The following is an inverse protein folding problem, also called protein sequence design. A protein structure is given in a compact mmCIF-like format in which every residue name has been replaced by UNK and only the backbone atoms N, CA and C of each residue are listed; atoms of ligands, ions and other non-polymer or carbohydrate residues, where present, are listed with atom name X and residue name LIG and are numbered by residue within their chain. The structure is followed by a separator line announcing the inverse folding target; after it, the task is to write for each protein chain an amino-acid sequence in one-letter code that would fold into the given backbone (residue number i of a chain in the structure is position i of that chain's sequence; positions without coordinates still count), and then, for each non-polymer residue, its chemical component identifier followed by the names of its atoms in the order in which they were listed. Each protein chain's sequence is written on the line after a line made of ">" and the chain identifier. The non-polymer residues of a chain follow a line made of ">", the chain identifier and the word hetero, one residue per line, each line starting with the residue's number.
data_IF_577327976985
#
_entry.id   IF_577327976985
#
_cell.length_a   1.000
_cell.length_b   1.000
_cell.length_c   1.000
_cell.angle_alpha   90.00
_cell.angle_beta   90.00
_cell.angle_gamma   90.00
#
_symmetry.space_group_name_H-M   'P 1'
#
loop_
_entity.id
_entity.type
_entity.pdbx_description
1 polymer ?
#
# COMPACT_ATOMS: atom_id res chain seq x y z
N UNK A 1 -5.51 2.94 -31.22
CA UNK A 1 -4.21 3.72 -32.23
C UNK A 1 -2.97 2.61 -31.94
N UNK A 2 -2.27 2.07 -32.54
CA UNK A 2 -0.89 1.44 -32.66
C UNK A 2 0.31 2.49 -33.07
N UNK A 3 1.08 1.82 -32.18
CA UNK A 3 2.74 3.21 -32.18
C UNK A 3 3.70 1.99 -32.77
N UNK A 4 4.23 3.10 -33.73
CA UNK A 4 5.01 2.33 -34.66
C UNK A 4 6.30 3.13 -35.09
N UNK A 5 7.38 2.14 -34.85
CA UNK A 5 8.85 3.15 -35.42
C UNK A 5 9.24 3.11 -37.07
N UNK A 6 9.32 4.32 -37.55
CA UNK A 6 9.37 4.30 -38.98
C UNK A 6 10.09 5.26 -39.20
N UNK A 7 10.90 5.08 -40.89
CA UNK A 7 11.99 5.72 -40.92
C UNK A 7 11.46 6.61 -42.16
N UNK A 8 11.80 7.54 -42.49
CA UNK A 8 11.32 8.18 -43.67
C UNK A 8 12.39 8.01 -44.99
N UNK A 9 11.89 7.72 -46.15
CA UNK A 9 12.35 6.88 -46.88
C UNK A 9 12.67 7.69 -48.44
N UNK A 10 11.81 8.99 -48.62
CA UNK A 10 11.62 9.91 -50.07
C UNK A 10 10.68 10.99 -49.44
N UNK A 11 10.86 12.30 -50.08
CA UNK A 11 9.87 13.33 -50.41
C UNK A 11 9.85 13.21 -51.97
N UNK A 12 7.85 12.80 -52.16
CA UNK A 12 7.50 13.20 -53.15
C UNK A 12 6.93 14.39 -53.66
N UNK A 13 6.71 14.60 -54.72
CA UNK A 13 6.58 15.80 -55.14
C UNK A 13 5.60 16.68 -55.13
N UNK A 14 4.45 16.26 -54.75
CA UNK A 14 3.13 16.64 -53.56
C UNK A 14 3.81 17.25 -52.40
N UNK A 15 4.72 16.46 -52.01
CA UNK A 15 5.57 17.32 -50.84
C UNK A 15 4.95 16.47 -49.55
N UNK A 16 4.52 15.58 -49.49
CA UNK A 16 4.68 14.43 -48.86
C UNK A 16 5.77 13.34 -48.70
N UNK A 17 5.48 12.71 -47.93
CA UNK A 17 7.20 11.82 -47.34
C UNK A 17 6.73 10.46 -47.44
N UNK A 18 7.38 9.40 -48.11
CA UNK A 18 7.30 8.00 -47.67
C UNK A 18 7.87 7.66 -46.45
N UNK A 19 7.52 6.70 -45.93
CA UNK A 19 7.81 5.79 -44.76
C UNK A 19 8.10 4.43 -45.22
N UNK A 20 8.93 3.78 -44.03
CA UNK A 20 8.54 2.08 -43.90
C UNK A 20 9.02 1.89 -42.46
N UNK A 21 8.23 1.05 -41.82
CA UNK A 21 8.86 0.69 -40.30
C UNK A 21 10.12 0.01 -40.33
N UNK A 22 11.10 0.44 -39.30
CA UNK A 22 12.45 0.90 -39.10
C UNK A 22 12.79 -0.71 -39.41
N UNK A 23 13.74 -1.37 -40.45
CA UNK A 23 13.75 -2.24 -40.32
C UNK A 23 13.46 -3.02 -41.55
N UNK A 24 12.10 -2.55 -42.28
CA UNK A 24 11.50 -3.11 -43.29
C UNK A 24 11.75 -2.48 -44.51
N UNK A 25 12.03 -3.69 -45.49
CA UNK A 25 12.85 -3.60 -46.81
C UNK A 25 11.84 -2.88 -47.89
N UNK A 26 10.44 -2.69 -47.77
CA UNK A 26 9.49 -1.92 -48.52
C UNK A 26 9.13 -0.46 -47.50
N UNK A 27 8.33 0.47 -48.64
CA UNK A 27 7.84 1.20 -48.09
C UNK A 27 6.32 0.95 -47.33
N UNK A 28 6.11 1.53 -46.48
CA UNK A 28 4.26 1.30 -45.98
C UNK A 28 3.33 2.05 -46.22
N UNK A 29 4.11 3.32 -46.43
CA UNK A 29 2.97 4.56 -46.75
C UNK A 29 2.99 5.89 -46.72
N UNK A 30 2.56 7.20 -46.80
CA UNK A 30 2.96 8.58 -47.03
C UNK A 30 2.60 9.44 -45.72
N UNK A 31 3.38 10.40 -45.54
CA UNK A 31 3.15 10.77 -43.97
C UNK A 31 3.24 12.62 -44.66
N UNK A 32 2.42 13.80 -44.01
CA UNK A 32 2.31 14.65 -44.43
C UNK A 32 3.45 15.45 -44.01
N UNK A 33 4.16 16.10 -44.52
CA UNK A 33 5.03 16.76 -44.21
C UNK A 33 4.61 18.23 -42.93
N UNK A 34 3.16 18.43 -42.52
CA UNK A 34 2.85 18.71 -42.01
C UNK A 34 3.59 18.59 -40.39
N UNK A 35 3.21 17.38 -40.62
CA UNK A 35 3.36 16.67 -39.10
C UNK A 35 4.84 16.34 -38.60
N UNK A 36 5.84 16.65 -39.82
CA UNK A 36 7.43 16.62 -39.88
C UNK A 36 7.57 17.53 -39.23
N UNK A 37 9.19 17.05 -38.29
CA UNK A 37 10.00 18.74 -38.21
C UNK A 37 10.48 19.11 -38.95
N UNK A 38 10.98 20.60 -39.33
CA UNK A 38 11.59 21.37 -40.56
C UNK A 38 12.40 21.08 -40.76
N UNK A 39 13.17 20.25 -40.14
CA UNK A 39 14.74 19.53 -40.59
C UNK A 39 14.55 18.36 -40.60
N UNK A 40 13.62 17.75 -41.09
CA UNK A 40 13.78 16.36 -41.48
C UNK A 40 14.31 15.80 -42.75
N UNK A 41 15.29 14.71 -42.85
CA UNK A 41 16.27 14.56 -43.39
C UNK A 41 15.58 12.87 -44.10
N UNK A 42 15.57 12.14 -45.05
CA UNK A 42 15.67 10.95 -45.76
C UNK A 42 16.52 10.52 -44.68
N UNK A 43 15.98 9.04 -43.92
CA UNK A 43 16.82 8.08 -43.02
C UNK A 43 16.49 8.56 -41.98
N UNK A 44 15.64 9.55 -41.51
CA UNK A 44 15.14 10.08 -40.38
C UNK A 44 14.41 9.12 -39.71
N UNK A 45 14.43 8.77 -38.71
CA UNK A 45 13.33 7.81 -37.42
C UNK A 45 12.81 8.38 -36.80
N UNK A 46 11.74 8.09 -36.83
CA UNK A 46 10.38 8.56 -35.81
C UNK A 46 9.39 7.68 -35.18
N UNK A 47 9.44 7.89 -33.85
CA UNK A 47 8.14 6.81 -33.43
C UNK A 47 6.73 7.93 -33.79
N UNK A 48 5.77 7.03 -34.22
CA UNK A 48 4.37 7.28 -35.17
C UNK A 48 3.17 6.58 -34.79
N UNK A 49 2.27 7.61 -34.62
CA UNK A 49 0.59 7.01 -33.79
C UNK A 49 0.54 6.90 -35.14
N UNK A 50 -0.46 5.55 -35.59
CA UNK A 50 -0.84 4.90 -37.05
C UNK A 50 -2.15 4.29 -36.33
N UNK A 51 -3.30 4.70 -37.21
CA UNK A 51 -4.64 4.48 -37.71
C UNK A 51 -4.80 3.59 -39.18
N UNK A 52 -5.40 2.20 -38.91
CA UNK A 52 -5.26 1.32 -40.10
C UNK A 52 -7.13 1.30 -40.71
N UNK A 53 -7.20 1.81 -42.28
CA UNK A 53 -8.01 1.42 -42.66
C UNK A 53 -8.49 0.77 -43.99
N UNK A 54 -9.35 0.35 -44.21
CA UNK A 54 -9.46 -0.32 -45.55
C UNK A 54 -8.59 -0.01 -46.71
N UNK A 55 -8.48 1.35 -46.69
CA UNK A 55 -7.26 1.83 -47.87
C UNK A 55 -5.86 2.16 -47.44
N UNK A 56 -5.35 1.88 -46.33
CA UNK A 56 -4.06 1.93 -45.93
C UNK A 56 -4.05 2.67 -44.48
N UNK A 57 -2.78 2.66 -44.54
CA UNK A 57 -2.08 3.17 -42.91
C UNK A 57 -2.03 4.87 -42.92
N UNK A 58 -2.72 5.22 -42.16
CA UNK A 58 -2.58 6.89 -41.94
C UNK A 58 -1.69 7.05 -40.47
N UNK A 59 -0.78 7.89 -40.99
CA UNK A 59 -0.25 8.27 -39.50
C UNK A 59 -0.69 9.73 -39.14
N UNK A 60 -1.54 9.83 -38.09
CA UNK A 60 -1.95 10.79 -37.25
C UNK A 60 -0.95 11.23 -36.52
N UNK A 61 0.35 11.07 -35.72
CA UNK A 61 1.17 11.89 -35.08
C UNK A 61 2.40 11.28 -34.97
N UNK A 62 3.35 12.77 -35.38
CA UNK A 62 4.60 12.05 -35.03
C UNK A 62 5.36 12.50 -33.46
N UNK A 63 6.15 11.44 -33.31
CA UNK A 63 7.12 11.86 -32.20
C UNK A 63 8.78 11.25 -32.55
N UNK A 64 9.26 12.42 -31.66
CA UNK A 64 11.12 12.76 -31.94
C UNK A 64 11.77 11.43 -31.06
N UNK A 65 12.02 10.82 -31.81
CA UNK A 65 12.79 9.13 -31.20
C UNK A 65 13.36 9.69 -29.54
N UNK A 66 12.78 9.52 -28.73
CA UNK A 66 14.07 9.22 -27.36
C UNK A 66 15.18 9.20 -27.94
N UNK A 67 16.25 9.54 -28.44
CA UNK A 67 17.43 9.06 -27.84
C UNK A 67 17.58 8.59 -26.86
N UNK A 68 18.59 7.58 -27.36
CA UNK A 68 19.01 6.30 -25.80
C UNK A 68 19.80 7.43 -25.17
N UNK A 69 19.61 7.95 -24.43
CA UNK A 69 20.98 8.87 -23.46
C UNK A 69 21.90 7.86 -23.10
N UNK A 70 23.15 8.34 -23.50
CA UNK A 70 24.28 7.87 -23.15
C UNK A 70 24.73 7.77 -21.93
N UNK A 71 24.54 7.19 -21.21
CA UNK A 71 25.04 7.38 -19.70
C UNK A 71 24.41 8.59 -18.94
N UNK A 72 22.79 7.97 -18.62
CA UNK A 72 22.34 9.04 -17.46
C UNK A 72 23.67 10.13 -16.83
N UNK A 73 23.35 11.59 -17.38
CA UNK A 73 24.13 12.83 -16.64
C UNK A 73 23.81 12.14 -15.16
N UNK A 74 24.93 11.91 -14.42
CA UNK A 74 24.67 12.26 -12.72
C UNK A 74 24.63 13.76 -12.55
N UNK A 75 23.63 13.63 -11.86
CA UNK A 75 23.06 15.10 -10.54
C UNK A 75 23.97 14.79 -9.71
N UNK A 76 24.94 16.17 -9.49
CA UNK A 76 25.72 16.15 -8.53
C UNK A 76 24.72 17.15 -7.73
N UNK A 77 24.49 15.84 -6.00
CA UNK A 77 23.78 16.84 -4.98
C UNK A 77 24.94 18.11 -4.48
N UNK A 78 24.96 19.10 -4.45
CA UNK A 78 24.90 19.90 -3.80
C UNK A 78 24.64 19.77 -2.33
N UNK A 79 25.43 19.08 -1.30
CA UNK A 79 24.66 19.20 -0.18
C UNK A 79 24.79 20.69 0.57
N UNK A 80 24.30 20.69 1.75
CA UNK A 80 24.05 21.76 2.40
C UNK A 80 24.98 22.64 3.16
N UNK A 81 26.11 21.88 2.95
CA UNK A 81 27.16 22.40 3.86
C UNK A 81 27.18 22.20 5.00
N UNK A 82 26.58 21.66 5.80
CA UNK A 82 25.96 21.73 7.19
C UNK A 82 26.25 19.95 7.40
N UNK A 83 27.27 19.77 8.80
CA UNK A 83 26.91 18.59 9.33
C UNK A 83 26.16 18.54 9.99
N UNK A 84 25.06 17.77 9.96
CA UNK A 84 23.86 17.72 10.51
C UNK A 84 24.27 15.72 10.69
N UNK A 85 24.18 15.90 12.12
CA UNK A 85 24.49 14.09 12.53
C UNK A 85 23.43 13.23 12.02
N UNK A 86 23.75 12.72 11.24
CA UNK A 86 23.69 11.55 10.60
C UNK A 86 23.15 10.49 11.87
N UNK A 87 21.73 10.18 11.73
CA UNK A 87 21.47 9.33 12.91
C UNK A 87 20.78 9.80 14.36
N UNK A 88 19.58 10.34 14.38
CA UNK A 88 18.29 9.78 15.81
C UNK A 88 17.74 8.41 15.48
N UNK A 89 18.22 7.71 15.55
CA UNK A 89 17.98 6.25 15.96
C UNK A 89 18.76 5.94 17.25
N UNK A 90 17.89 5.90 18.23
CA UNK A 90 18.34 5.61 19.84
C UNK A 90 17.83 4.09 19.85
N UNK A 91 18.83 3.23 19.30
CA UNK A 91 18.61 1.45 19.27
C UNK A 91 18.71 1.28 20.87
N UNK A 92 17.80 0.61 21.04
CA UNK A 92 17.40 0.28 22.53
C UNK A 92 18.67 -0.95 22.95
N UNK A 93 19.22 -0.72 23.89
CA UNK A 93 20.51 -1.38 25.02
C UNK A 93 19.61 -3.25 24.75
N UNK A 94 20.61 -4.01 23.71
CA UNK A 94 20.35 -5.63 24.42
C UNK A 94 21.42 -5.44 25.44
N UNK A 95 20.30 -5.68 26.27
CA UNK A 95 20.89 -6.91 27.79
C UNK A 95 22.36 -7.71 27.68
N UNK A 96 23.08 -7.59 27.33
CA UNK A 96 24.02 -8.97 27.57
C UNK A 96 23.84 -9.49 28.84
N UNK A 97 23.62 -10.88 28.59
CA UNK A 97 24.75 -12.09 29.48
C UNK A 97 24.17 -12.09 31.05
N UNK A 98 23.51 -12.49 31.61
CA UNK A 98 23.68 -12.77 33.07
C UNK A 98 24.13 -14.15 33.05
N UNK A 99 25.27 -14.48 33.73
CA UNK A 99 26.35 -15.99 34.06
C UNK A 99 25.57 -16.80 34.30
N UNK A 100 25.85 -18.10 34.26
CA UNK A 100 25.62 -18.86 35.07
C UNK A 100 26.45 -19.34 35.78
N UNK A 101 25.67 -19.58 37.56
CA UNK A 101 26.73 -20.29 38.67
C UNK A 101 26.24 -21.75 37.84
N UNK A 102 26.72 -22.47 38.15
CA UNK A 102 27.03 -23.94 39.02
C UNK A 102 26.20 -24.04 40.11
N UNK A 103 25.24 -25.22 40.42
CA UNK A 103 25.32 -26.08 41.13
C UNK A 103 24.77 -27.25 41.00
N UNK A 104 25.22 -28.56 41.01
CA UNK A 104 24.86 -29.75 40.55
C UNK A 104 23.99 -30.43 41.82
N UNK A 105 24.03 -31.79 41.84
CA UNK A 105 22.23 -32.00 41.75
C UNK A 105 21.93 -33.10 43.58
N UNK A 106 21.01 -33.29 43.09
CA UNK A 106 20.24 -34.04 44.08
C UNK A 106 18.20 -34.37 43.88
N UNK A 107 18.28 -35.40 43.28
CA UNK A 107 17.75 -37.10 43.46
C UNK A 107 16.31 -36.49 44.43
N UNK A 108 15.66 -37.58 43.84
CA UNK A 108 14.19 -38.36 44.66
C UNK A 108 12.87 -37.94 43.98
N UNK A 109 11.88 -38.74 43.13
CA UNK A 109 11.23 -39.85 43.47
C UNK A 109 9.85 -38.91 43.87
N UNK A 110 8.70 -38.72 43.15
CA UNK A 110 7.86 -40.48 42.62
C UNK A 110 6.47 -39.91 42.12
N UNK A 111 6.10 -40.83 41.39
CA UNK A 111 4.65 -41.22 41.45
C UNK A 111 3.63 -40.60 42.01
N UNK A 112 2.79 -40.42 41.21
CA UNK A 112 1.59 -40.60 41.13
C UNK A 112 -0.07 -40.16 40.63
N UNK A 113 -0.51 -41.21 40.01
CA UNK A 113 -1.80 -40.62 39.06
C UNK A 113 -2.84 -40.20 39.88
N UNK A 114 -3.83 -39.48 39.29
CA UNK A 114 -5.17 -40.40 39.32
C UNK A 114 -6.31 -38.82 39.19
N UNK A 115 -7.06 -39.01 38.14
CA UNK A 115 -8.56 -38.56 37.56
C UNK A 115 -9.13 -37.75 38.58
N UNK A 116 -10.16 -37.20 38.03
CA UNK A 116 -11.32 -37.15 38.14
C UNK A 116 -12.16 -35.81 38.64
N UNK A 117 -13.08 -34.62 37.67
CA UNK A 117 -14.14 -34.17 37.41
C UNK A 117 -15.19 -34.54 38.34
N UNK A 118 -15.84 -33.91 39.73
CA UNK A 118 -17.38 -33.13 38.77
C UNK A 118 -17.67 -32.91 40.08
N UNK A 119 -18.72 -31.72 40.56
CA UNK A 119 -19.85 -31.64 41.20
C UNK A 119 -19.53 -30.41 42.22
N UNK A 120 -20.38 -29.39 42.52
CA UNK A 120 -21.37 -28.23 42.05
C UNK A 120 -22.13 -27.60 43.53
N UNK A 121 -22.45 -26.20 43.62
CA UNK A 121 -23.15 -25.66 44.21
C UNK A 121 -23.21 -25.56 45.73
N UNK A 122 -22.97 -24.87 46.16
CA UNK A 122 -23.90 -23.99 47.02
C UNK A 122 -23.31 -22.69 47.38
N UNK A 123 -24.51 -21.41 47.37
CA UNK A 123 -23.84 -20.25 47.65
C UNK A 123 -24.10 -20.40 49.51
N UNK A 124 -23.66 -18.94 49.40
CA UNK A 124 -24.31 -18.13 50.89
C UNK A 124 -23.83 -16.85 50.95
N UNK A 125 -24.55 -15.96 51.25
CA UNK A 125 -24.18 -14.36 50.96
C UNK A 125 -23.40 -13.79 52.18
N UNK A 126 -23.36 -12.25 52.00
CA UNK A 126 -22.71 -11.44 52.88
C UNK A 126 -23.62 -11.20 54.22
N UNK A 127 -22.80 -10.70 55.13
CA UNK A 127 -22.16 -9.54 54.84
C UNK A 127 -21.00 -8.76 56.15
N UNK A 128 -20.42 -7.54 55.36
CA UNK A 128 -19.84 -6.49 56.12
C UNK A 128 -19.22 -6.32 57.95
N UNK A 129 -17.62 -5.99 57.88
CA UNK A 129 -18.16 -4.77 58.76
C UNK A 129 -16.50 -4.62 59.33
N UNK A 130 -16.09 -3.06 58.52
CA UNK A 130 -15.31 -2.02 59.11
C UNK A 130 -13.67 -2.58 59.66
N UNK A 131 -13.27 -0.82 59.48
CA UNK A 131 -12.00 -0.85 59.78
C UNK A 131 -10.30 -1.93 60.01
N UNK A 132 -9.38 -1.13 59.18
CA UNK A 132 -8.63 -0.05 60.06
C UNK A 132 -7.46 0.15 58.80
N UNK A 133 -7.33 1.76 58.54
CA UNK A 133 -6.24 1.83 57.93
C UNK A 133 -4.75 1.40 58.53
N UNK A 134 -4.08 1.41 57.67
CA UNK A 134 -2.58 1.69 57.80
C UNK A 134 -1.70 2.10 57.12
N UNK A 135 -1.64 3.19 56.72
CA UNK A 135 -0.58 4.18 55.62
C UNK A 135 0.66 4.04 56.08
N UNK A 136 1.32 3.67 54.42
CA UNK A 136 2.72 3.77 54.26
C UNK A 136 2.89 4.08 52.77
N UNK A 137 3.07 5.58 52.48
CA UNK A 137 3.33 5.84 51.23
C UNK A 137 5.33 5.46 51.23
N UNK A 138 5.25 5.07 50.22
CA UNK A 138 7.27 5.48 49.64
C UNK A 138 7.19 4.62 48.87
N UNK A 139 7.64 4.28 47.41
CA UNK A 139 8.25 3.64 46.47
C UNK A 139 7.80 3.94 45.04
N UNK A 140 8.60 5.06 44.50
CA UNK A 140 8.47 5.76 43.42
C UNK A 140 7.45 4.72 41.86
N UNK A 141 6.54 4.70 41.87
CA UNK A 141 6.00 4.75 40.33
C UNK A 141 6.96 5.72 39.35
N UNK A 142 7.46 5.19 38.76
CA UNK A 142 7.94 5.43 37.30
C UNK A 142 6.90 5.96 36.40
N UNK A 143 7.27 7.78 35.99
CA UNK A 143 6.06 8.06 35.07
C UNK A 143 5.80 7.16 33.89
N UNK A 144 4.65 6.50 33.64
CA UNK A 144 4.03 5.76 33.06
C UNK A 144 4.22 6.50 31.35
N UNK A 145 5.02 6.09 30.31
CA UNK A 145 5.60 6.33 29.05
C UNK A 145 4.10 6.88 28.63
N UNK A 146 4.39 8.32 28.17
CA UNK A 146 3.33 9.06 27.58
C UNK A 146 2.58 8.21 26.83
N UNK A 147 1.19 7.77 27.12
CA UNK A 147 0.14 8.00 26.39
C UNK A 147 0.20 9.09 25.25
N UNK A 148 0.78 7.99 23.64
CA UNK A 148 0.94 8.94 22.72
C UNK A 148 -0.87 9.44 22.96
N UNK A 149 -1.67 10.68 22.64
CA UNK A 149 -2.58 11.47 22.43
C UNK A 149 -2.95 10.35 21.05
N UNK A 150 -4.07 9.55 21.82
CA UNK A 150 -4.84 8.53 20.68
C UNK A 150 -5.81 9.53 20.17
N UNK A 151 -4.97 10.02 18.83
CA UNK A 151 -5.53 11.24 17.86
C UNK A 151 -7.16 10.22 17.64
N UNK A 152 -8.29 10.65 18.26
CA UNK A 152 -9.60 10.77 19.06
C UNK A 152 -10.44 10.48 17.42
N UNK A 153 -9.36 10.07 16.22
CA UNK A 153 -10.02 9.66 15.03
C UNK A 153 -9.60 8.64 14.33
N UNK A 154 -9.27 7.57 15.09
CA UNK A 154 -8.69 6.56 14.37
C UNK A 154 -9.66 5.69 14.18
N UNK A 155 -10.47 5.68 12.91
CA UNK A 155 -11.51 5.07 12.42
C UNK A 155 -10.82 3.22 12.31
N UNK A 156 -11.73 2.36 12.10
CA UNK A 156 -11.27 1.35 12.68
C UNK A 156 -10.66 0.44 11.93
N UNK A 157 -9.25 -0.10 11.84
CA UNK A 157 -8.26 -0.75 10.63
C UNK A 157 -9.23 -1.77 10.14
N UNK A 158 -9.09 -1.64 8.83
CA UNK A 158 -9.51 -2.87 7.76
C UNK A 158 -9.41 -4.13 8.36
N UNK A 159 -9.82 -5.61 8.37
CA UNK A 159 -9.64 -6.61 8.31
C UNK A 159 -8.41 -6.99 7.60
N UNK A 160 -6.81 -7.23 8.10
CA UNK A 160 -5.96 -8.47 7.40
C UNK A 160 -6.56 -9.57 6.90
N UNK A 161 -5.85 -9.77 5.83
CA UNK A 161 -6.39 -11.23 5.40
C UNK A 161 -5.18 -12.31 5.79
N UNK A 162 -6.44 -13.14 6.10
CA UNK A 162 -5.50 -14.64 7.00
C UNK A 162 -6.16 -15.78 6.11
N UNK A 163 -4.66 -16.00 5.14
CA UNK A 163 -4.72 -17.25 4.56
C UNK A 163 -5.11 -18.52 4.95
N UNK A 164 -5.45 -19.72 4.91
CA UNK A 164 -5.49 -20.63 5.79
C UNK A 164 -4.08 -22.02 5.17
N UNK A 165 -3.65 -22.93 5.50
CA UNK A 165 -2.64 -23.85 4.77
C UNK A 165 -3.03 -24.93 4.23
N UNK A 166 -4.71 -24.97 3.98
CA UNK A 166 -5.21 -26.44 2.86
C UNK A 166 -4.01 -26.71 1.51
N UNK A 167 -4.16 -25.63 0.89
CA UNK A 167 -3.90 -26.37 -0.23
C UNK A 167 -1.79 -26.64 -0.36
N UNK A 168 -1.41 -25.56 0.49
CA UNK A 168 0.24 -26.00 0.74
C UNK A 168 0.49 -27.18 1.80
N UNK A 169 -0.75 -27.61 2.47
CA UNK A 169 -0.33 -28.66 3.33
C UNK A 169 -0.64 -30.32 2.54
N UNK A 170 -1.47 -29.63 1.34
CA UNK A 170 -2.19 -31.06 0.19
C UNK A 170 -0.78 -31.25 -0.83
N UNK A 171 -0.32 -30.25 -1.19
CA UNK A 171 0.53 -29.96 -2.11
C UNK A 171 1.94 -30.59 -1.85
N UNK A 172 2.58 -30.43 0.13
CA UNK A 172 3.02 -30.86 0.36
C UNK A 172 3.43 -32.44 0.68
N UNK A 173 2.20 -33.30 1.20
CA UNK A 173 1.83 -34.15 1.19
C UNK A 173 1.73 -35.43 -0.32
N UNK A 174 1.74 -34.72 -1.17
CA UNK A 174 1.77 -35.34 -2.17
C UNK A 174 3.08 -35.44 -2.61
N UNK A 175 4.46 -35.08 -2.37
CA UNK A 175 5.53 -34.62 -2.81
C UNK A 175 6.12 -36.45 -2.31
N UNK A 176 7.30 -36.80 -2.95
CA UNK A 176 7.58 -37.69 -2.30
C UNK A 176 8.51 -37.64 -1.46
N UNK A 177 8.96 -38.29 -0.52
CA UNK A 177 9.73 -38.33 0.90
C UNK A 177 10.99 -37.26 1.26
N UNK A 178 11.76 -37.63 -0.05
CA UNK A 178 13.07 -36.68 -0.53
C UNK A 178 13.00 -35.80 -0.43
N UNK A 179 11.93 -35.12 -1.47
CA UNK A 179 11.76 -33.87 -1.63
C UNK A 179 10.66 -33.45 -0.63
N UNK A 180 10.21 -34.08 0.68
CA UNK A 180 9.57 -32.74 1.36
C UNK A 180 10.32 -32.07 2.13
N UNK A 181 11.67 -32.61 2.43
CA UNK A 181 12.54 -31.61 3.83
C UNK A 181 12.79 -30.06 2.35
N UNK A 182 12.63 -30.08 1.54
CA UNK A 182 13.48 -29.26 0.40
C UNK A 182 12.41 -28.69 0.44
N UNK A 183 10.61 -29.00 -0.03
CA UNK A 183 9.69 -28.36 -0.19
C UNK A 183 9.61 -27.61 1.20
N UNK A 184 9.40 -28.12 2.31
CA UNK A 184 9.19 -27.32 3.62
C UNK A 184 10.35 -25.91 3.98
N UNK A 185 11.30 -26.38 3.18
CA UNK A 185 12.39 -24.95 3.18
C UNK A 185 11.89 -24.00 2.26
N UNK A 186 11.79 -24.30 0.81
CA UNK A 186 11.00 -23.17 -0.21
C UNK A 186 10.16 -22.82 0.52
N UNK A 187 9.10 -23.50 1.27
CA UNK A 187 7.53 -22.47 1.92
C UNK A 187 7.84 -22.05 2.57
N UNK A 188 9.33 -22.07 3.41
CA UNK A 188 9.10 -21.10 4.66
C UNK A 188 10.46 -19.78 4.74
N UNK A 189 11.16 -20.31 3.51
CA UNK A 189 12.29 -19.18 3.17
C UNK A 189 12.29 -19.06 1.56
N UNK A 190 11.77 -19.23 1.15
CA UNK A 190 12.25 -19.66 -0.60
C UNK A 190 13.40 -20.04 -0.62
N UNK A 191 13.60 -20.27 -2.41
CA UNK A 191 15.02 -20.23 -2.52
C UNK A 191 15.99 -19.34 -2.70
N UNK A 192 16.35 -18.41 -1.67
CA UNK A 192 17.33 -17.69 -1.16
C UNK A 192 17.75 -18.70 0.35
N UNK A 193 17.07 -19.04 0.86
CA UNK A 193 16.43 -20.06 2.55
C UNK A 193 17.17 -21.24 1.96
N UNK A 194 16.72 -22.04 0.58
CA UNK A 194 17.45 -23.51 0.56
C UNK A 194 18.79 -23.07 0.27
N UNK A 195 19.12 -22.08 -0.78
CA UNK A 195 20.90 -21.84 -0.94
C UNK A 195 21.58 -21.60 0.69
N UNK A 196 21.67 -20.86 1.38
CA UNK A 196 21.67 -20.57 2.74
C UNK A 196 22.12 -22.09 3.80
N UNK A 197 20.76 -22.59 3.19
CA UNK A 197 20.92 -24.10 3.92
C UNK A 197 21.83 -25.62 4.00
N UNK A 198 21.56 -25.35 1.72
CA UNK A 198 23.15 -25.67 1.60
C UNK A 198 24.10 -25.59 1.87
N UNK A 199 24.25 -24.29 1.47
CA UNK A 199 25.80 -23.58 2.46
C UNK A 199 25.80 -23.78 3.70
N UNK A 200 24.82 -23.63 4.29
CA UNK A 200 25.46 -24.19 5.89
C UNK A 200 25.67 -25.75 5.82
N UNK A 201 25.09 -26.64 5.61
CA UNK A 201 25.28 -27.82 5.13
C UNK A 201 26.95 -28.37 4.86
N UNK A 202 27.08 -27.66 3.72
CA UNK A 202 28.82 -27.82 3.16
C UNK A 202 29.53 -28.03 4.09
N UNK A 203 29.52 -26.55 5.11
CA UNK A 203 30.82 -26.00 5.49
C UNK A 203 30.57 -27.01 6.80
N UNK A 204 29.62 -27.66 7.01
CA UNK A 204 29.28 -28.70 8.10
C UNK A 204 30.52 -30.15 7.59
N UNK A 205 29.76 -30.48 6.48
CA UNK A 205 30.69 -31.74 5.80
C UNK A 205 32.01 -31.45 5.49
N UNK A 206 32.54 -30.38 5.49
CA UNK A 206 33.75 -30.31 5.19
C UNK A 206 34.76 -29.95 6.32
N UNK A 207 33.79 -29.73 7.14
CA UNK A 207 34.61 -29.98 8.95
C UNK A 207 34.64 -31.17 9.38
N UNK A 208 33.54 -31.98 8.64
CA UNK A 208 33.64 -33.09 9.14
C UNK A 208 34.53 -34.31 8.49
N UNK A 209 34.83 -33.61 7.16
CA UNK A 209 35.43 -34.55 6.01
C UNK A 209 35.04 -35.38 5.17
N UNK A 210 33.82 -35.14 5.18
CA UNK A 210 32.44 -35.86 4.33
C UNK A 210 32.62 -34.87 2.92
N UNK A 211 32.03 -35.20 1.87
CA UNK A 211 31.72 -34.62 0.51
C UNK A 211 30.98 -34.22 0.70
N UNK A 212 30.88 -32.84 -0.05
CA UNK A 212 29.48 -31.96 0.08
C UNK A 212 28.57 -31.91 -1.11
N UNK A 213 27.51 -31.66 -0.41
CA UNK A 213 25.93 -31.75 -0.82
C UNK A 213 25.76 -31.02 -2.25
N UNK A 214 25.45 -32.16 -3.50
CA UNK A 214 25.78 -31.24 -4.59
C UNK A 214 24.46 -29.87 -4.97
N UNK A 215 24.97 -28.85 -4.87
CA UNK A 215 24.08 -27.77 -4.81
C UNK A 215 23.08 -27.73 -6.37
N UNK A 216 23.97 -27.56 -7.17
CA UNK A 216 23.32 -27.63 -8.76
C UNK A 216 21.90 -28.45 -8.63
N UNK A 217 22.11 -29.67 -8.05
CA UNK A 217 21.17 -30.69 -7.97
C UNK A 217 19.70 -30.65 -7.33
N UNK A 218 20.12 -29.85 -5.91
CA UNK A 218 19.05 -29.95 -5.33
C UNK A 218 18.62 -28.33 -5.62
N UNK A 219 18.88 -27.38 -6.43
CA UNK A 219 18.49 -26.27 -6.99
C UNK A 219 17.70 -26.65 -8.22
N UNK A 220 18.13 -27.69 -9.06
CA UNK A 220 17.02 -28.31 -10.20
C UNK A 220 16.08 -28.65 -9.84
N UNK A 221 16.13 -29.59 -8.36
CA UNK A 221 14.84 -30.12 -7.93
C UNK A 221 13.69 -29.05 -7.29
N UNK A 222 14.51 -27.71 -6.74
CA UNK A 222 13.84 -26.95 -6.48
C UNK A 222 12.74 -26.24 -7.53
N UNK A 223 13.77 -25.86 -8.59
CA UNK A 223 13.21 -25.36 -9.53
C UNK A 223 11.76 -25.82 -10.18
N UNK A 224 11.98 -27.34 -9.98
CA UNK A 224 10.97 -28.07 -10.25
C UNK A 224 9.42 -28.29 -9.91
N UNK A 225 9.88 -28.04 -8.65
CA UNK A 225 8.48 -28.30 -7.43
C UNK A 225 8.44 -26.68 -6.62
N UNK A 226 8.90 -25.98 -6.46
CA UNK A 226 9.13 -24.37 -6.33
C UNK A 226 7.64 -24.27 -6.97
N UNK A 227 7.61 -23.93 -8.26
CA UNK A 227 5.86 -23.38 -8.88
C UNK A 227 4.87 -23.99 -8.28
N UNK A 228 4.61 -25.00 -7.92
CA UNK A 228 3.55 -25.85 -7.21
C UNK A 228 3.36 -25.43 -6.17
N UNK A 229 4.35 -25.34 -5.61
CA UNK A 229 3.97 -24.79 -4.13
C UNK A 229 3.69 -23.18 -3.89
N UNK A 230 4.27 -22.85 -4.64
CA UNK A 230 3.73 -21.08 -5.11
C UNK A 230 1.80 -20.69 -5.50
N UNK A 231 1.67 -21.50 -5.82
CA UNK A 231 0.16 -22.05 -7.03
C UNK A 231 -0.46 -22.65 -5.55
N UNK A 232 -0.20 -23.06 -4.83
CA UNK A 232 -0.65 -23.84 -3.79
C UNK A 232 -1.00 -22.63 -2.40
N UNK A 233 0.23 -21.96 -2.51
CA UNK A 233 0.35 -20.63 -0.92
C UNK A 233 -1.06 -19.80 -1.80
N UNK A 234 -0.82 -19.40 -3.09
CA UNK A 234 -1.63 -18.84 -3.68
C UNK A 234 -3.31 -19.25 -3.56
N UNK A 235 -3.60 -20.43 -3.86
CA UNK A 235 -4.90 -21.09 -3.50
C UNK A 235 -5.17 -20.46 -2.15
N UNK A 236 -4.41 -20.77 -1.25
CA UNK A 236 -4.73 -20.54 -0.04
C UNK A 236 -5.24 -18.85 0.60
N UNK A 237 -4.30 -18.35 -0.10
CA UNK A 237 -4.69 -16.81 0.08
C UNK A 237 -5.93 -16.61 -0.89
N UNK A 238 -6.20 -16.95 -2.18
CA UNK A 238 -7.20 -16.73 -3.02
C UNK A 238 -8.59 -17.22 -2.07
N UNK A 239 -8.68 -18.15 -1.91
CA UNK A 239 -10.02 -18.71 -0.74
C UNK A 239 -10.30 -18.20 0.46
N UNK A 240 -9.03 -17.38 0.87
CA UNK A 240 -8.85 -16.65 2.25
C UNK A 240 -9.71 -15.29 1.52
N UNK A 241 -9.38 -14.43 0.58
CA UNK A 241 -9.70 -13.56 0.06
C UNK A 241 -11.27 -13.59 -0.44
N UNK A 242 -11.74 -14.44 -1.01
CA UNK A 242 -13.21 -14.94 -0.97
C UNK A 242 -13.78 -15.39 -0.17
N UNK A 243 -13.50 -15.69 1.06
CA UNK A 243 -14.34 -16.23 2.19
C UNK A 243 -14.66 -14.56 3.19
N UNK A 244 -13.29 -13.83 2.69
CA UNK A 244 -13.29 -12.74 3.18
C UNK A 244 -13.57 -11.16 2.34
N UNK A 245 -14.18 -12.01 1.59
CA UNK A 245 -14.68 -10.58 0.79
C UNK A 245 -15.26 -9.38 0.81
N UNK A 246 -16.14 -9.60 1.93
CA UNK A 246 -16.36 -7.87 2.96
C UNK A 246 -16.01 -7.69 3.34
N UNK A 247 -15.21 -8.68 4.54
CA UNK A 247 -14.59 -7.78 5.53
C UNK A 247 -12.96 -7.33 5.31
N UNK A 248 -12.30 -8.01 4.92
CA UNK A 248 -10.95 -7.89 4.34
C UNK A 248 -10.18 -6.52 3.65
N UNK A 249 -9.09 -6.11 3.74
CA UNK A 249 -8.55 -4.82 2.95
C UNK A 249 -8.78 -5.43 1.81
N UNK A 250 -9.44 -4.04 0.86
CA UNK A 250 -9.28 -3.89 -0.47
C UNK A 250 -7.93 -4.22 -1.21
N UNK A 251 -7.05 -3.60 -0.34
CA UNK A 251 -5.62 -3.41 -0.70
C UNK A 251 -5.10 -4.87 -0.99
N UNK A 252 -5.26 -5.71 0.67
CA UNK A 252 -5.03 -6.94 0.89
C UNK A 252 -5.97 -8.18 -0.51
N UNK A 253 -6.62 -7.99 -1.13
CA UNK A 253 -7.53 -8.24 -2.04
C UNK A 253 -6.94 -8.38 -3.41
N UNK A 254 -6.78 -7.00 -3.58
CA UNK A 254 -5.89 -6.53 -5.15
C UNK A 254 -4.37 -7.31 -5.01
N UNK A 255 -3.88 -7.08 -3.82
CA UNK A 255 -2.32 -7.96 -3.54
C UNK A 255 -2.38 -9.31 -4.15
N UNK A 256 -3.34 -10.26 -3.73
CA UNK A 256 -3.88 -11.74 -4.04
C UNK A 256 -4.25 -11.79 -6.00
N UNK A 257 -5.47 -10.96 -6.06
CA UNK A 257 -5.63 -10.72 -7.96
C UNK A 257 -4.48 -10.30 -8.34
N UNK A 258 -3.17 -9.56 -8.00
CA UNK A 258 -2.10 -9.14 -8.95
C UNK A 258 -1.41 -10.80 -8.88
N UNK A 259 -1.17 -11.06 -7.72
CA UNK A 259 -0.10 -12.45 -7.36
C UNK A 259 -0.75 -13.60 -8.12
N UNK A 260 -2.01 -13.42 -8.73
CA UNK A 260 -2.45 -15.04 -9.73
C UNK A 260 -1.62 -14.57 -10.93
N UNK A 261 -1.02 -13.28 -11.76
CA UNK A 261 -0.30 -13.54 -12.86
C UNK A 261 1.20 -13.91 -12.57
N UNK A 262 1.23 -14.55 -11.45
CA UNK A 262 2.76 -15.19 -11.08
C UNK A 262 3.11 -16.21 -10.57
N UNK A 263 1.67 -16.86 -10.84
CA UNK A 263 1.41 -18.49 -10.23
C UNK A 263 1.21 -19.22 -11.77
N UNK A 264 1.30 -20.88 -11.40
CA UNK A 264 0.61 -21.52 -12.76
C UNK A 264 -0.52 -21.38 -13.47
N UNK A 265 -0.64 -21.49 -14.42
CA UNK A 265 -1.47 -20.73 -14.84
C UNK A 265 -2.87 -22.55 -15.38
N UNK A 266 -3.44 -22.44 -14.92
CA UNK A 266 -4.81 -23.83 -14.91
C UNK A 266 -5.91 -23.26 -14.46
N UNK A 267 -6.70 -23.87 -14.45
CA UNK A 267 -8.60 -23.55 -14.84
C UNK A 267 -8.95 -23.25 -13.49
N UNK A 268 -8.52 -23.49 -12.50
CA UNK A 268 -8.51 -23.07 -10.83
C UNK A 268 -8.17 -21.87 -10.35
N UNK A 269 -6.89 -21.86 -11.03
CA UNK A 269 -6.36 -20.47 -10.81
C UNK A 269 -7.03 -18.88 -11.73
N UNK A 270 -7.19 -19.79 -13.00
CA UNK A 270 -8.40 -19.03 -13.83
C UNK A 270 -9.71 -18.32 -13.51
N UNK A 271 -10.66 -19.69 -12.94
CA UNK A 271 -11.97 -18.99 -12.22
C UNK A 271 -11.68 -18.40 -10.96
N UNK A 272 -10.35 -18.81 -10.04
CA UNK A 272 -10.77 -17.98 -8.83
C UNK A 272 -10.38 -16.71 -9.29
N UNK A 273 -9.20 -16.18 -9.58
CA UNK A 273 -8.81 -14.85 -10.51
C UNK A 273 -10.06 -14.12 -11.03
N UNK A 274 -11.07 -14.73 -11.78
CA UNK A 274 -11.88 -14.32 -12.46
C UNK A 274 -13.08 -13.96 -11.00
N UNK A 275 -13.62 -14.70 -10.60
CA UNK A 275 -14.44 -14.76 -9.04
C UNK A 275 -13.92 -13.43 -8.25
N UNK A 276 -12.35 -13.07 -7.76
CA UNK A 276 -11.82 -12.29 -6.95
C UNK A 276 -12.00 -11.30 -7.85
N UNK A 277 -11.98 -10.81 -9.05
CA UNK A 277 -11.82 -9.56 -9.79
C UNK A 277 -13.20 -9.41 -9.71
N UNK A 278 -14.30 -10.26 -10.09
CA UNK A 278 -15.31 -9.48 -10.00
C UNK A 278 -16.23 -9.30 -8.65
N UNK A 279 -15.81 -10.20 -7.59
CA UNK A 279 -16.15 -9.70 -6.40
C UNK A 279 -15.70 -8.82 -5.89
N UNK A 280 -14.55 -8.76 -5.73
CA UNK A 280 -13.27 -7.40 -5.95
C UNK A 280 -14.47 -5.88 -6.63
N UNK A 281 -14.34 -5.57 -7.74
CA UNK A 281 -15.33 -5.14 -8.59
C UNK A 281 -16.43 -4.37 -8.02
N UNK A 282 -17.67 -5.43 -7.64
CA UNK A 282 -18.75 -5.56 -6.90
C UNK A 282 -18.51 -4.63 -5.64
N UNK A 283 -17.92 -5.01 -4.76
CA UNK A 283 -17.27 -4.43 -3.80
C UNK A 283 -16.97 -2.96 -3.59
N UNK A 284 -16.00 -2.69 -4.57
CA UNK A 284 -15.53 -1.20 -4.59
C UNK A 284 -16.84 -0.44 -5.21
N UNK A 285 -17.75 -1.08 -6.20
CA UNK A 285 -18.66 -0.34 -6.28
C UNK A 285 -19.91 0.09 -5.12
N UNK A 286 -20.03 -1.23 -4.13
CA UNK A 286 -20.94 -1.13 -3.13
C UNK A 286 -20.37 0.10 -1.98
N UNK A 287 -19.15 -0.10 -1.77
CA UNK A 287 -18.26 0.77 -0.81
C UNK A 287 -18.38 2.26 -1.33
N UNK A 288 -18.25 2.47 -2.10
CA UNK A 288 -18.03 3.79 -3.12
C UNK A 288 -19.79 4.24 -3.10
N UNK A 289 -20.76 3.52 -3.16
CA UNK A 289 -22.17 3.92 -2.93
C UNK A 289 -22.49 4.65 -1.72
N UNK A 290 -21.79 3.54 -0.89
CA UNK A 290 -22.81 3.37 0.54
C UNK A 290 -21.29 4.91 0.88
N UNK A 291 -20.05 5.04 0.76
CA UNK A 291 -19.55 6.04 1.20
C UNK A 291 -20.15 7.51 0.73
N UNK A 292 -20.91 7.42 -0.48
CA UNK A 292 -21.42 8.79 -1.23
C UNK A 292 -22.46 8.80 -0.79
N UNK A 293 -23.60 7.92 -0.26
CA UNK A 293 -24.43 8.33 0.75
C UNK A 293 -24.72 8.37 1.94
N UNK A 294 -23.29 8.41 2.39
CA UNK A 294 -22.58 8.45 4.37
C UNK A 294 -22.07 10.45 3.85
N UNK A 295 -21.87 10.37 2.73
CA UNK A 295 -21.30 12.14 2.80
C UNK A 295 -22.24 12.90 2.43
N UNK A 296 -23.11 12.40 1.77
CA UNK A 296 -24.91 12.93 1.39
C UNK A 296 -25.87 13.42 2.35
N UNK A 297 -25.99 12.46 3.07
CA UNK A 297 -26.69 12.46 4.10
C UNK A 297 -25.92 13.21 5.80
N UNK A 298 -24.95 12.81 5.51
CA UNK A 298 -24.01 13.70 6.75
C UNK A 298 -23.96 14.82 6.52
N UNK A 299 -23.67 15.37 5.43
CA UNK A 299 -24.14 16.96 4.79
C UNK A 299 -25.25 17.72 4.66
N UNK A 300 -26.88 16.68 4.37
CA UNK A 300 -27.74 17.19 4.77
C UNK A 300 -28.26 17.26 6.33
N UNK A 301 -27.87 16.39 6.85
CA UNK A 301 -28.23 16.68 8.40
C UNK A 301 -27.15 18.14 8.99
N UNK A 302 -26.41 18.92 8.26
CA UNK A 302 -25.42 20.08 8.27
C UNK A 302 -24.16 20.30 8.91
N UNK A 303 -23.78 18.68 9.73
CA UNK A 303 -22.82 18.69 9.67
C UNK A 303 -21.67 18.40 8.98
N UNK A 304 -21.35 19.59 8.44
CA UNK A 304 -20.06 20.04 7.77
C UNK A 304 -18.74 19.54 7.99
N UNK A 305 -18.09 19.35 9.53
CA UNK A 305 -16.71 18.90 9.39
C UNK A 305 -16.87 17.26 9.39
N UNK A 306 -18.10 16.30 9.15
CA UNK A 306 -17.91 15.34 9.33
C UNK A 306 -18.18 14.86 7.84
N UNK A 307 -18.96 15.60 7.23
CA UNK A 307 -18.94 15.45 5.43
C UNK A 307 -17.37 15.85 5.26
N UNK A 308 -16.88 17.09 5.83
CA UNK A 308 -15.72 16.96 4.61
C UNK A 308 -14.74 16.45 5.22
N UNK A 309 -14.87 15.28 6.38
CA UNK A 309 -14.13 14.59 6.79
C UNK A 309 -13.74 12.91 6.20
N UNK A 310 -15.11 12.84 6.14
CA UNK A 310 -15.50 11.83 5.18
C UNK A 310 -14.97 11.80 3.79
N UNK A 311 -15.25 12.99 3.15
CA UNK A 311 -15.22 13.07 1.24
C UNK A 311 -13.16 12.89 1.21
N UNK A 312 -12.83 13.21 2.66
CA UNK A 312 -11.36 12.73 2.08
C UNK A 312 -10.98 11.63 2.26
N UNK A 313 -11.75 10.72 2.38
CA UNK A 313 -11.23 9.20 2.86
C UNK A 313 -12.24 8.30 1.71
N UNK A 314 -12.08 8.04 0.42
CA UNK A 314 -12.54 7.45 -0.70
C UNK A 314 -12.35 6.00 -0.41
N UNK A 315 -13.34 4.75 -0.45
CA UNK A 315 -12.77 3.28 -0.60
C UNK A 315 -11.35 3.34 -1.67
N UNK A 316 -11.43 3.85 -2.19
CA UNK A 316 -10.22 3.91 -3.03
C UNK A 316 -9.88 5.13 -3.66
N UNK A 317 -8.63 5.34 -3.26
CA UNK A 317 -7.55 6.48 -3.69
C UNK A 317 -7.50 6.88 -5.10
N UNK A 318 -7.70 8.27 -5.22
CA UNK A 318 -8.00 8.92 -6.16
C UNK A 318 -9.98 8.75 -7.20
N UNK A 319 -10.96 7.91 -6.20
CA UNK A 319 -11.78 8.29 -6.42
C UNK A 319 -12.26 9.83 -6.87
N UNK A 320 -13.01 10.63 -8.13
CA UNK A 320 -13.19 11.57 -7.80
C UNK A 320 -14.50 11.68 -7.26
N UNK A 321 -14.94 13.23 -6.30
CA UNK A 321 -16.81 12.90 -5.92
C UNK A 321 -17.20 13.77 -6.91
N UNK A 322 -18.52 13.48 -7.12
CA UNK A 322 -19.57 14.02 -8.04
C UNK A 322 -18.99 15.40 -7.93
N UNK A 323 -19.22 16.35 -9.11
CA UNK A 323 -18.80 17.95 -9.20
C UNK A 323 -20.48 18.24 -8.78
N UNK A 324 -21.66 18.31 -8.48
CA UNK A 324 -23.09 18.33 -7.94
C UNK A 324 -22.84 18.36 -6.15
N UNK A 325 -21.58 17.20 -5.81
CA UNK A 325 -21.63 16.79 -4.47
C UNK A 325 -20.68 17.09 -3.76
N UNK A 326 -19.42 17.96 -4.48
CA UNK A 326 -18.26 18.83 -5.02
C UNK A 326 -18.75 20.52 -4.71
N UNK A 327 -19.69 20.72 -5.40
CA UNK A 327 -20.31 22.46 -5.18
C UNK A 327 -21.33 22.43 -3.93
N UNK A 328 -21.85 21.04 -3.69
CA UNK A 328 -22.87 21.53 -2.34
C UNK A 328 -21.91 21.83 -0.70
N UNK A 329 -20.75 20.88 -0.64
CA UNK A 329 -19.95 20.85 0.10
C UNK A 329 -19.23 22.19 0.32
N UNK A 330 -18.88 22.81 -1.04
CA UNK A 330 -18.40 24.34 -0.84
C UNK A 330 -19.06 25.02 -0.69
N UNK A 331 -19.94 25.32 -1.10
CA UNK A 331 -21.19 25.98 -0.50
C UNK A 331 -21.56 25.83 1.10
N UNK A 332 -21.46 24.54 1.38
CA UNK A 332 -22.75 24.44 2.98
C UNK A 332 -20.98 24.67 3.62
N UNK A 333 -19.32 24.77 3.52
CA UNK A 333 -18.05 25.35 3.76
C UNK A 333 -18.33 26.48 3.89
N UNK A 334 -18.41 27.16 2.85
CA UNK A 334 -18.28 29.03 2.72
C UNK A 334 -19.36 29.48 3.78
N UNK A 335 -20.42 28.95 3.97
CA UNK A 335 -21.82 29.35 4.63
C UNK A 335 -21.48 28.83 5.88
N UNK A 336 -20.83 27.81 6.78
CA UNK A 336 -20.45 27.62 7.62
C UNK A 336 -19.09 28.39 7.91
N UNK A 337 -18.20 29.20 7.73
CA UNK A 337 -17.27 29.68 7.57
C UNK A 337 -17.63 31.33 7.89
N UNK A 338 -17.76 31.78 8.44
CA UNK A 338 -18.64 33.24 8.55
C UNK A 338 -17.65 33.94 10.23
N UNK A 339 -17.81 35.04 10.14
CA UNK A 339 -17.41 36.02 11.24
C UNK A 339 -18.06 35.89 12.59
N UNK A 340 -18.98 35.59 12.52
CA UNK A 340 -20.30 35.54 14.07
C UNK A 340 -19.39 33.95 14.49
N UNK A 341 -18.92 33.00 13.40
CA UNK A 341 -18.62 31.90 14.40
C UNK A 341 -17.63 31.93 14.97
N UNK A 342 -17.88 30.93 16.02
CA UNK A 342 -16.94 30.52 17.29
C UNK A 342 -15.54 30.38 16.74
N UNK A 343 -14.65 30.64 16.91
CA UNK A 343 -13.00 30.97 16.62
C UNK A 343 -12.60 29.43 16.30
N UNK A 344 -13.10 28.30 17.67
CA UNK A 344 -12.41 26.91 17.43
C UNK A 344 -13.61 26.73 16.26
N UNK A 345 -14.91 26.86 16.32
CA UNK A 345 -15.57 26.20 15.21
C UNK A 345 -15.07 26.16 14.22
N UNK A 346 -14.61 27.77 13.70
CA UNK A 346 -14.12 28.03 12.57
C UNK A 346 -13.05 27.68 12.41
N UNK A 347 -11.99 27.56 13.10
CA UNK A 347 -10.46 26.59 12.83
C UNK A 347 -10.52 24.77 12.17
N UNK A 348 -11.65 24.67 13.53
CA UNK A 348 -11.91 22.97 13.26
C UNK A 348 -12.63 22.80 11.86
N UNK A 349 -13.24 23.53 10.96
CA UNK A 349 -14.03 23.31 9.63
C UNK A 349 -13.31 23.68 8.80
N UNK A 350 -11.99 25.04 9.00
CA UNK A 350 -10.92 25.10 8.30
C UNK A 350 -10.09 24.34 8.10
N UNK A 351 -9.94 23.22 9.55
CA UNK A 351 -8.51 22.37 9.76
C UNK A 351 -9.26 20.76 8.65
N UNK A 352 -10.97 20.70 8.84
CA UNK A 352 -11.19 20.11 8.06
C UNK A 352 -11.06 20.11 6.30
N UNK A 353 -11.66 21.48 5.99
CA UNK A 353 -11.71 21.45 4.71
C UNK A 353 -10.69 21.26 4.11
N UNK A 354 -9.34 21.82 4.64
CA UNK A 354 -7.91 22.05 3.92
C UNK A 354 -7.17 20.60 3.87
N UNK A 355 -8.09 19.03 3.81
CA UNK A 355 -7.70 17.72 4.06
C UNK A 355 -8.69 17.14 3.22
N UNK A 356 -9.82 18.15 2.83
CA UNK A 356 -11.10 17.72 1.91
C UNK A 356 -10.57 18.52 0.56
N UNK A 357 -11.10 17.28 -0.69
CA UNK A 357 -10.96 17.48 -2.07
C UNK A 357 -11.52 18.65 -2.24
N UNK A 358 -12.80 19.64 -1.73
CA UNK A 358 -12.81 20.95 -1.80
C UNK A 358 -11.98 22.01 -1.29
N UNK A 359 -10.47 21.87 -0.79
CA UNK A 359 -9.42 22.46 -0.17
C UNK A 359 -9.39 24.24 -1.20
N UNK A 360 -9.40 23.80 -2.27
CA UNK A 360 -9.02 24.70 -3.39
C UNK A 360 -10.30 25.68 -3.68
N UNK A 361 -11.45 25.38 -3.38
CA UNK A 361 -12.97 26.20 -4.13
C UNK A 361 -13.04 26.61 -2.66
N UNK A 362 -12.99 26.31 -1.44
CA UNK A 362 -13.34 26.87 -0.25
C UNK A 362 -13.05 28.72 0.43
N UNK A 363 -13.99 29.55 -0.06
CA UNK A 363 -13.90 31.09 -0.10
C UNK A 363 -14.75 30.94 1.60
N UNK A 364 -13.79 31.74 2.48
CA UNK A 364 -15.29 31.64 3.64
C UNK A 364 -16.06 33.15 3.41
N UNK A 365 -16.99 32.82 3.56
CA UNK A 365 -17.74 34.09 3.95
C UNK A 365 -17.66 35.27 4.70
N UNK A 366 -16.93 34.89 6.13
CA UNK A 366 -15.93 36.22 6.52
C UNK A 366 -15.17 35.30 7.59
N UNK A 367 -14.35 36.56 7.77
CA UNK A 367 -13.14 35.77 9.02
C UNK A 367 -13.46 36.78 10.20
N UNK A 368 -13.13 35.95 11.46
CA UNK A 368 -13.04 36.52 12.64
C UNK A 368 -11.85 37.59 12.40
N UNK A 369 -12.51 39.03 13.24
CA UNK A 369 -12.31 40.12 13.02
C UNK A 369 -10.43 40.03 13.71
N UNK A 370 -10.59 39.75 14.81
CA UNK A 370 -9.53 39.57 15.76
C UNK A 370 -8.93 38.26 16.23
N UNK A 371 -8.64 37.37 15.44
CA UNK A 371 -8.41 35.74 15.32
C UNK A 371 -7.10 35.12 16.66
N UNK A 372 -7.65 34.36 17.17
CA UNK A 372 -6.59 34.10 18.38
C UNK A 372 -5.64 33.74 17.92
N UNK A 373 -4.45 33.10 19.14
CA UNK A 373 -3.45 32.44 18.90
C UNK A 373 -3.58 30.99 18.26
N UNK A 374 -4.46 30.34 18.57
CA UNK A 374 -4.91 29.05 18.24
C UNK A 374 -5.36 28.77 16.99
N UNK A 375 -6.75 29.68 16.86
CA UNK A 375 -6.82 29.62 15.35
C UNK A 375 -5.82 30.11 14.32
N UNK A 376 -4.64 31.25 14.17
CA UNK A 376 -3.53 31.64 13.36
C UNK A 376 -2.65 30.18 13.79
N UNK A 377 -2.28 29.88 14.60
CA UNK A 377 -1.47 28.19 14.50
C UNK A 377 -2.30 27.04 13.62
N UNK A 378 -3.56 26.96 13.79
CA UNK A 378 -4.36 26.70 12.22
C UNK A 378 -4.12 26.72 10.97
N UNK A 379 -4.66 28.24 10.87
CA UNK A 379 -4.08 28.67 9.39
C UNK A 379 -2.84 28.21 9.08
N UNK A 380 -1.63 28.77 9.84
CA UNK A 380 -0.22 28.34 9.73
C UNK A 380 -0.14 27.23 9.20
N UNK A 381 -0.41 26.01 9.88
CA UNK A 381 -0.60 24.69 9.33
C UNK A 381 -1.10 24.45 8.42
N UNK A 382 -2.02 24.86 7.60
CA UNK A 382 -2.78 24.48 6.66
C UNK A 382 -2.45 25.32 5.20
N UNK A 383 -1.53 26.49 5.63
CA UNK A 383 -1.33 27.20 4.49
C UNK A 383 -0.90 26.71 3.35
N UNK A 384 -0.43 25.47 3.27
CA UNK A 384 0.11 25.08 2.44
C UNK A 384 -0.80 23.97 1.64
N UNK A 385 -1.99 24.03 2.12
CA UNK A 385 -3.28 22.65 1.92
C UNK A 385 -4.41 23.60 1.28
N UNK A 386 -4.28 24.55 1.91
CA UNK A 386 -5.80 25.39 1.56
C UNK A 386 -5.31 27.19 1.83
N UNK A 387 -4.78 27.30 0.25
CA UNK A 387 -4.10 28.24 0.34
C UNK A 387 -5.47 29.20 0.01
N UNK A 388 -6.22 29.52 -0.32
CA UNK A 388 -7.75 29.92 -0.71
C UNK A 388 -8.03 30.58 -0.02
N UNK A 389 -8.43 29.53 1.11
CA UNK A 389 -8.96 29.89 3.01
C UNK A 389 -8.16 30.77 3.66
N UNK A 390 -6.77 31.06 3.77
CA UNK A 390 -5.47 31.74 4.46
C UNK A 390 -5.39 32.91 3.81
N UNK A 391 -5.79 33.42 2.43
CA UNK A 391 -5.43 34.77 1.73
C UNK A 391 -6.51 35.65 2.10
N UNK A 392 -7.24 35.12 2.76
CA UNK A 392 -8.47 35.94 3.39
C UNK A 392 -8.17 36.49 5.04
N UNK A 393 -6.78 36.07 5.68
CA UNK A 393 -6.02 36.49 6.64
C UNK A 393 -5.12 37.84 5.86
N UNK A 394 -4.65 38.59 6.80
CA UNK A 394 -3.71 39.24 6.69
C UNK A 394 -2.88 39.01 7.09
N UNK A 395 -1.70 39.00 5.75
CA UNK A 395 -0.65 38.25 5.85
C UNK A 395 0.79 38.73 7.03
N UNK A 396 0.24 39.69 7.55
CA UNK A 396 1.51 40.19 8.42
C UNK A 396 0.78 39.46 9.69
N UNK A 397 -0.12 38.66 10.29
CA UNK A 397 -0.70 37.77 10.88
C UNK A 397 -1.05 36.59 10.88
N UNK A 398 -0.80 35.95 9.69
CA UNK A 398 -0.29 34.13 9.52
C UNK A 398 1.35 34.02 8.66
#
# INVERSE_FOLDING_TARGET
>A
MAKIDVEITSKRENGDWTWRAVGARQPKGTINASLLPTESAVGSQFSVETEHYLDGIVVTKVFDKKQTSGKGETLEILGSGKENDLVTTKLAKNKKNKKFSKDSPSSNSRRNERSGDKKSFVKKDKPVSNSNKKVRNAGGRKPQNGKKQQSANQFPKSKRLKAKRHHRNEALKQLPDEMKRIAEILVQKGLPGLRDSIDAQNEIAKKAGEPEIPNDLLLKLAEQIYPNLRTAEWLDRADGALRGMESVDLRDIRSVIVASENVQKNDSVRSLSEALKEGFNKRVESDQNNWLKEVISTLKEGRVVRALRLSSRPPKAGFPLPEDLLQALTEATNKALTSDATQSRWGTIAEAAAFSPVHDKVVPEGVPENPNEELIKIIRRISSKAPSIVKNFDSSKV
#
